data_IF_119439318942
#
_entry.id   IF_119439318942
#
_cell.length_a   1.000
_cell.length_b   1.000
_cell.length_c   1.000
_cell.angle_alpha   90.00
_cell.angle_beta   90.00
_cell.angle_gamma   90.00
#
_symmetry.space_group_name_H-M   'P 1'
#
loop_
_entity.id
_entity.type
_entity.pdbx_description
1 polymer ?
#
# COMPACT_ATOMS: atom_id res chain seq x y z
N UNK A 1 32.46 7.66 -9.00
CA UNK A 1 31.07 7.45 -7.56
C UNK A 1 29.66 6.65 -8.07
N UNK A 2 29.54 5.60 -7.96
CA UNK A 2 28.18 5.05 -8.35
C UNK A 2 27.82 5.11 -6.83
N UNK A 3 26.62 5.73 -6.86
CA UNK A 3 25.51 5.71 -5.86
C UNK A 3 25.03 4.25 -5.63
N UNK A 4 25.63 2.85 -4.78
CA UNK A 4 24.74 2.08 -4.81
C UNK A 4 23.32 2.36 -4.38
N UNK A 5 22.15 2.83 -4.85
CA UNK A 5 21.04 2.12 -4.91
C UNK A 5 21.02 0.78 -3.78
N UNK A 6 21.08 1.08 -2.62
CA UNK A 6 20.88 0.03 -1.51
C UNK A 6 18.76 -0.60 -1.58
N UNK A 7 19.06 -1.61 -2.03
CA UNK A 7 17.69 -2.21 -2.18
C UNK A 7 16.45 -1.93 -1.07
N UNK A 8 16.17 -1.07 -0.61
CA UNK A 8 15.23 -0.21 -0.01
C UNK A 8 14.08 -1.25 0.17
N UNK A 9 14.41 -1.76 1.20
CA UNK A 9 12.96 -3.06 1.55
C UNK A 9 11.71 -2.32 1.62
N UNK A 10 10.76 -3.02 1.57
CA UNK A 10 9.16 -2.22 1.29
C UNK A 10 9.04 -1.99 2.95
N UNK A 11 9.60 -2.27 3.57
CA UNK A 11 9.49 -1.94 5.04
C UNK A 11 10.04 -0.46 5.50
N UNK A 12 11.33 -0.09 4.79
CA UNK A 12 10.89 1.12 4.86
C UNK A 12 10.71 2.42 3.70
N UNK A 13 9.35 1.87 3.18
CA UNK A 13 8.89 3.01 2.21
C UNK A 13 7.69 3.09 3.34
N UNK A 14 6.93 1.61 3.94
CA UNK A 14 6.09 1.20 4.83
C UNK A 14 6.24 2.41 6.12
N UNK A 15 7.19 2.07 6.88
CA UNK A 15 7.43 3.34 7.84
C UNK A 15 8.07 4.73 7.33
N UNK A 16 8.17 5.08 6.24
CA UNK A 16 8.52 6.47 6.06
C UNK A 16 7.21 7.12 6.06
N UNK A 17 5.98 6.59 4.79
CA UNK A 17 4.96 7.42 4.13
C UNK A 17 4.11 6.68 5.73
N UNK A 18 3.80 5.72 6.35
CA UNK A 18 2.84 5.80 7.22
C UNK A 18 3.16 6.69 8.38
N UNK A 19 4.24 7.00 9.15
CA UNK A 19 4.72 8.17 9.60
C UNK A 19 4.07 9.30 9.60
N UNK A 20 4.68 10.04 8.01
CA UNK A 20 4.37 11.05 7.80
C UNK A 20 2.81 10.97 7.26
N UNK A 21 1.66 10.26 7.21
CA UNK A 21 0.60 10.38 7.53
C UNK A 21 -0.43 10.45 8.64
N UNK A 22 0.91 10.07 9.65
CA UNK A 22 -0.01 9.95 11.27
C UNK A 22 -0.04 8.64 11.42
N UNK A 23 0.30 7.75 10.73
CA UNK A 23 -0.33 6.62 10.57
C UNK A 23 0.60 5.19 12.11
N UNK A 24 0.14 4.31 12.48
CA UNK A 24 1.35 3.18 13.04
C UNK A 24 1.74 2.06 11.76
N UNK A 25 3.28 2.14 11.83
CA UNK A 25 3.63 0.67 10.49
C UNK A 25 3.13 -0.55 11.70
N UNK A 26 3.48 -1.31 10.87
CA UNK A 26 3.42 -3.15 10.75
C UNK A 26 2.68 -3.61 12.01
N UNK A 27 0.90 -3.76 12.10
CA UNK A 27 0.18 -3.44 13.37
C UNK A 27 -0.04 -5.09 13.33
N UNK A 28 0.42 -5.81 14.22
CA UNK A 28 -0.07 -6.96 14.46
C UNK A 28 -1.48 -7.38 15.02
N UNK A 29 -2.39 -7.53 13.95
CA UNK A 29 -3.57 -8.22 14.60
C UNK A 29 -3.90 -9.44 15.20
N UNK A 30 -4.82 -9.87 15.97
CA UNK A 30 -5.42 -10.61 17.11
C UNK A 30 -5.38 -12.28 15.99
N UNK A 31 -5.21 -12.33 14.45
CA UNK A 31 -5.30 -13.28 14.03
C UNK A 31 -4.37 -13.44 13.40
N UNK A 32 -3.19 -13.10 13.90
CA UNK A 32 -1.59 -12.87 13.17
C UNK A 32 -1.33 -12.26 12.01
N UNK A 33 -2.93 -11.38 11.20
CA UNK A 33 -2.13 -10.60 10.20
C UNK A 33 -1.33 -9.36 10.37
N UNK A 34 -0.92 -8.65 9.43
CA UNK A 34 -0.24 -7.45 9.96
C UNK A 34 -0.32 -6.52 8.85
N UNK A 35 -1.09 -5.58 9.70
CA UNK A 35 -1.09 -4.29 8.68
C UNK A 35 -0.08 -3.23 9.01
N UNK A 36 0.39 -3.03 7.36
CA UNK A 36 1.40 -2.07 6.98
C UNK A 36 1.32 -0.99 7.94
N UNK A 37 0.35 -0.43 7.43
CA UNK A 37 -0.05 0.83 8.06
C UNK A 37 -1.19 1.28 8.53
N UNK A 38 -1.42 1.93 9.79
CA UNK A 38 -3.00 1.78 9.66
C UNK A 38 -3.16 3.58 10.45
N UNK A 39 -4.04 3.96 10.06
CA UNK A 39 -4.14 5.52 10.31
C UNK A 39 -5.45 5.23 11.27
N UNK A 40 -6.01 6.63 11.26
CA UNK A 40 -7.01 6.76 12.29
C UNK A 40 -8.38 6.86 11.29
N UNK A 41 -8.60 6.57 10.29
CA UNK A 41 -9.47 6.27 9.08
C UNK A 41 -8.83 5.45 8.26
N UNK A 42 -7.54 4.78 7.64
CA UNK A 42 -7.90 3.62 7.01
C UNK A 42 -6.79 2.60 7.55
N UNK A 43 -7.00 1.75 7.28
CA UNK A 43 -6.08 0.50 7.14
C UNK A 43 -5.62 0.26 5.45
N UNK A 44 -3.93 0.04 5.76
CA UNK A 44 -3.57 0.30 4.43
C UNK A 44 -2.57 -0.44 3.84
N UNK A 45 -2.61 -0.96 3.04
CA UNK A 45 -1.57 -1.67 2.63
C UNK A 45 -0.80 -0.84 1.02
N UNK A 46 0.61 -1.32 1.42
CA UNK A 46 1.62 -0.97 0.62
C UNK A 46 2.43 -2.19 0.28
N UNK A 47 2.39 -1.93 -1.26
CA UNK A 47 3.10 -3.31 -1.88
C UNK A 47 3.77 -2.50 -3.25
N UNK A 48 4.57 -3.06 -3.97
CA UNK A 48 5.46 -2.88 -5.17
C UNK A 48 4.06 -3.07 -6.50
N UNK A 49 4.90 -2.16 -7.10
CA UNK A 49 3.72 -1.93 -8.46
C UNK A 49 3.70 -3.92 -9.35
N UNK A 50 4.37 -4.11 -9.04
CA UNK A 50 4.57 -5.45 -9.93
C UNK A 50 3.53 -6.45 -9.45
N UNK A 51 3.03 -6.06 -7.84
CA UNK A 51 2.07 -7.01 -7.14
C UNK A 51 0.70 -6.77 -6.82
N UNK A 52 0.44 -5.32 -7.45
CA UNK A 52 -0.69 -4.52 -7.09
C UNK A 52 -2.29 -5.49 -7.02
N UNK A 53 -2.11 -6.72 -7.85
CA UNK A 53 -3.34 -7.48 -8.02
C UNK A 53 -3.84 -7.98 -6.00
N UNK A 54 -2.29 -8.31 -5.40
CA UNK A 54 -2.56 -8.78 -3.62
C UNK A 54 -2.61 -7.58 -2.75
N UNK A 55 -2.82 -6.28 -3.28
CA UNK A 55 -2.63 -5.53 -2.57
C UNK A 55 -4.75 -5.05 -2.36
N UNK A 56 -5.00 -5.20 -3.62
CA UNK A 56 -6.43 -5.44 -3.05
C UNK A 56 -7.16 -6.15 -2.70
N UNK A 57 -7.30 -7.43 -2.02
CA UNK A 57 -7.15 -8.45 -1.35
C UNK A 57 -6.97 -8.27 0.11
N UNK A 58 -5.87 -7.92 0.37
CA UNK A 58 -4.97 -7.18 1.59
C UNK A 58 -5.87 -5.86 2.45
N UNK A 59 -5.52 -4.82 1.07
CA UNK A 59 -6.36 -4.12 2.09
C UNK A 59 -7.81 -4.06 2.57
N UNK A 60 -8.95 -4.52 0.91
CA UNK A 60 -9.88 -4.96 1.68
C UNK A 60 -10.37 -5.89 2.90
N UNK A 61 -9.31 -6.87 3.10
CA UNK A 61 -9.75 -7.82 4.28
C UNK A 61 -9.14 -6.74 5.63
N UNK A 62 -8.07 -6.11 5.72
CA UNK A 62 -7.53 -5.30 6.81
C UNK A 62 -8.68 -4.08 7.05
N UNK A 63 -9.34 -3.60 6.00
CA UNK A 63 -9.97 -2.77 6.48
C UNK A 63 -11.75 -3.58 7.16
N UNK A 64 -11.72 -4.52 6.96
CA UNK A 64 -12.85 -5.41 7.52
C UNK A 64 -12.53 -5.61 8.73
N UNK A 65 -11.36 -6.31 8.86
CA UNK A 65 -10.16 -6.68 10.61
C UNK A 65 -10.58 -5.13 11.30
N UNK A 66 -10.68 -4.27 10.80
CA UNK A 66 -9.62 -3.04 11.88
C UNK A 66 -11.33 -2.28 11.72
N UNK A 67 -12.52 -2.25 11.28
CA UNK A 67 -13.45 -1.52 11.07
C UNK A 67 -12.83 0.07 10.42
N UNK A 68 -11.84 -0.47 9.73
CA UNK A 68 -11.57 1.09 8.83
C UNK A 68 -12.17 1.22 7.05
N UNK A 69 -11.23 2.11 6.47
CA UNK A 69 -11.55 2.33 5.10
C UNK A 69 -10.31 1.52 4.30
N UNK A 70 -10.34 0.77 3.68
CA UNK A 70 -9.06 0.41 2.54
C UNK A 70 -8.42 1.51 2.27
N UNK A 71 -7.07 1.05 2.41
CA UNK A 71 -6.28 1.98 1.70
C UNK A 71 -4.97 1.13 0.93
N UNK A 72 -4.26 1.40 -0.71
CA UNK A 72 -3.38 1.10 -1.14
C UNK A 72 -2.50 2.02 -1.39
N UNK A 73 -1.23 2.24 -0.67
CA UNK A 73 0.19 2.83 -1.58
C UNK A 73 0.80 1.85 -2.35
N UNK A 74 1.02 2.14 -3.68
CA UNK A 74 1.04 1.53 -4.39
C UNK A 74 2.75 1.76 -4.76
N UNK A 75 3.90 1.22 -4.69
CA UNK A 75 5.05 1.61 -4.69
C UNK A 75 5.78 1.42 -6.14
N UNK A 76 5.56 3.06 -6.58
CA UNK A 76 6.54 2.77 -8.23
C UNK A 76 7.90 2.69 -7.77
N UNK A 77 8.87 2.06 -8.60
CA UNK A 77 10.47 1.92 -8.59
C UNK A 77 11.03 2.94 -10.07
N UNK A 78 9.98 2.50 -11.09
CA UNK A 78 10.31 2.76 -12.50
C UNK A 78 9.16 3.50 -13.00
N UNK A 79 9.54 4.64 -14.22
CA UNK A 79 8.91 5.33 -14.65
C UNK A 79 7.41 4.21 -15.35
N UNK A 80 8.07 3.32 -15.91
CA UNK A 80 7.47 2.02 -16.52
C UNK A 80 5.77 1.65 -15.58
N UNK A 81 6.58 1.57 -14.36
CA UNK A 81 5.34 0.86 -13.58
C UNK A 81 4.12 1.45 -13.44
N UNK A 82 4.02 2.85 -13.90
CA UNK A 82 2.84 3.38 -14.32
C UNK A 82 1.74 2.35 -14.63
N UNK A 83 2.49 1.84 -15.66
CA UNK A 83 1.22 0.71 -16.02
C UNK A 83 0.64 -0.20 -15.49
N UNK A 84 1.33 -0.48 -13.99
CA UNK A 84 0.47 -1.09 -12.83
C UNK A 84 -0.47 -0.25 -12.34
N UNK A 85 -0.10 0.87 -12.33
CA UNK A 85 -0.88 1.79 -11.36
C UNK A 85 -2.01 2.24 -12.18
N UNK A 86 -1.86 2.47 -13.83
CA UNK A 86 -3.44 2.63 -14.57
C UNK A 86 -4.45 1.01 -14.52
N UNK A 87 -3.78 -0.26 -14.62
CA UNK A 87 -4.32 -1.13 -13.98
C UNK A 87 -5.07 -1.34 -12.83
N UNK A 88 -4.67 -1.06 -11.79
CA UNK A 88 -5.15 -1.07 -11.00
C UNK A 88 -6.70 -0.01 -10.25
N UNK A 89 -5.86 1.05 -10.68
CA UNK A 89 -7.07 2.21 -10.80
C UNK A 89 -8.01 1.62 -11.86
N UNK A 90 -8.14 0.84 -13.01
CA UNK A 90 -8.85 0.80 -14.03
C UNK A 90 -9.72 -0.76 -12.70
N UNK A 91 -9.54 -1.11 -12.72
CA UNK A 91 -9.63 -2.61 -11.79
C UNK A 91 -10.78 -2.15 -10.75
N UNK A 92 -10.15 -0.87 -9.34
CA UNK A 92 -10.76 -0.38 -8.78
C UNK A 92 -12.51 -0.10 -9.32
N UNK A 93 -11.99 0.80 -10.10
CA UNK A 93 -12.89 1.60 -10.64
C UNK A 93 -14.24 1.04 -11.57
N UNK A 94 -13.89 0.09 -12.55
CA UNK A 94 -14.87 -0.90 -12.93
C UNK A 94 -15.51 -1.51 -12.18
N UNK A 95 -15.11 -1.96 -10.77
CA UNK A 95 -15.77 -3.11 -9.75
C UNK A 95 -15.92 -2.23 -8.63
N UNK A 96 -16.16 -0.73 -8.86
CA UNK A 96 -16.51 0.19 -7.80
C UNK A 96 -16.09 -0.33 -5.97
N UNK A 97 -14.79 -0.72 -6.27
CA UNK A 97 -13.94 -1.41 -4.77
C UNK A 97 -14.11 0.16 -4.22
N UNK A 98 -14.25 -0.08 -2.90
CA UNK A 98 -13.83 0.97 -1.62
C UNK A 98 -13.00 1.07 -1.52
N UNK A 99 -11.75 1.63 -2.39
CA UNK A 99 -10.35 1.43 -1.73
C UNK A 99 -10.05 2.49 -2.18
N UNK A 100 -9.36 3.34 -1.65
CA UNK A 100 -8.37 4.67 -1.59
C UNK A 100 -7.04 4.59 -1.84
N UNK A 101 -6.60 4.70 -3.05
CA UNK A 101 -5.43 4.83 -3.66
C UNK A 101 -4.79 6.22 -3.54
N UNK A 102 -2.85 5.59 -3.32
CA UNK A 102 -1.93 6.75 -3.89
C UNK A 102 -0.72 5.85 -4.22
N UNK A 103 -0.15 6.72 -4.74
CA UNK A 103 0.94 5.95 -5.52
C UNK A 103 2.31 6.68 -4.77
N UNK A 104 3.14 5.57 -4.60
CA UNK A 104 4.73 6.20 -3.74
C UNK A 104 5.90 6.40 -5.45
N UNK A 105 6.67 7.07 -5.58
CA UNK A 105 7.36 6.88 -6.92
C UNK A 105 7.73 8.00 -7.85
N UNK A 106 8.62 7.87 -9.10
CA UNK A 106 8.37 8.69 -9.99
C UNK A 106 7.00 8.76 -11.10
#
# INVERSE_FOLDING_TARGET
>A
MGQTYEKTNEQWYQSVWCHGNGGQSEILLENNRRVDCLTDSHAIEMEFASKWHHAIGQALDYAMLTHKKAGIVLILRRPNDHYYWQQLNETINYYQLPIMLWQLGP
#
